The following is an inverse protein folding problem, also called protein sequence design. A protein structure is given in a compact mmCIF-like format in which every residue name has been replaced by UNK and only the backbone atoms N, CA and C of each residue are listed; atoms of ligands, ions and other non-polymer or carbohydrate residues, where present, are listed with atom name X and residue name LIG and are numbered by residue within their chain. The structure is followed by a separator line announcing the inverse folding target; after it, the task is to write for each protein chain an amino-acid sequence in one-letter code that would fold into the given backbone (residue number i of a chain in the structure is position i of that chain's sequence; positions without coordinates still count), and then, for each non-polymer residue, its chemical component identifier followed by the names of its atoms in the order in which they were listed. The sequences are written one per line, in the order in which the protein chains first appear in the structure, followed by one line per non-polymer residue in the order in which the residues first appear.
data_IF_286579304044
#
_entry.id   IF_286579304044
#
_cell.length_a   1.000
_cell.length_b   1.000
_cell.length_c   1.000
_cell.angle_alpha   90.00
_cell.angle_beta   90.00
_cell.angle_gamma   90.00
#
_symmetry.space_group_name_H-M   'P 1'
#
loop_
_entity.id
_entity.type
_entity.pdbx_description
1 polymer ?
#
# COMPACT_ATOMS: atom_id res chain seq x y z
N UNK A 1 -11.85 -12.97 -17.35
CA UNK A 1 -11.16 -12.17 -16.07
C UNK A 1 -10.07 -11.44 -17.19
N UNK A 2 -10.12 -10.31 -17.10
CA UNK A 2 -8.72 -9.44 -17.61
C UNK A 2 -7.76 -9.44 -16.13
N UNK A 3 -6.62 -9.71 -16.63
CA UNK A 3 -5.48 -10.26 -16.18
C UNK A 3 -4.84 -8.63 -16.42
N UNK A 4 -4.82 -7.30 -15.46
CA UNK A 4 -4.31 -6.07 -15.00
C UNK A 4 -2.68 -6.51 -15.59
N UNK A 5 -1.79 -6.41 -16.89
CA UNK A 5 -0.66 -6.44 -17.40
C UNK A 5 -0.54 -4.94 -16.02
N UNK A 6 0.10 -5.31 -15.03
CA UNK A 6 1.09 -4.10 -14.35
C UNK A 6 2.21 -3.83 -15.46
N UNK A 7 1.61 -2.66 -15.90
CA UNK A 7 3.19 -2.03 -16.65
C UNK A 7 4.54 -1.78 -15.62
N UNK A 8 5.44 -2.67 -14.91
CA UNK A 8 6.24 -2.39 -14.24
C UNK A 8 7.38 -2.05 -14.99
N UNK A 9 7.36 -1.48 -15.51
CA UNK A 9 8.87 -1.04 -16.45
C UNK A 9 9.89 -0.27 -15.65
N UNK A 10 8.88 0.31 -14.49
CA UNK A 10 9.26 1.67 -13.44
C UNK A 10 10.17 0.92 -12.01
N UNK A 11 11.21 -0.47 -12.79
CA UNK A 11 11.97 -0.23 -11.38
C UNK A 11 13.11 0.81 -10.91
N UNK A 12 13.10 0.98 -9.81
CA UNK A 12 14.50 1.79 -9.67
C UNK A 12 15.57 1.42 -10.61
N UNK A 13 16.79 2.00 -11.72
CA UNK A 13 17.93 2.00 -12.07
C UNK A 13 19.00 2.08 -10.66
N UNK A 14 18.78 3.07 -10.28
CA UNK A 14 19.81 3.59 -9.18
C UNK A 14 19.07 3.79 -7.83
N UNK A 15 20.10 3.97 -6.72
CA UNK A 15 19.43 4.29 -5.58
C UNK A 15 18.55 5.88 -5.05
N UNK A 16 19.39 6.74 -6.06
CA UNK A 16 18.19 8.16 -6.24
C UNK A 16 16.83 7.88 -6.58
N UNK A 17 16.42 7.37 -7.44
CA UNK A 17 15.34 6.77 -8.31
C UNK A 17 14.22 5.78 -7.16
N UNK A 18 15.04 4.89 -6.15
CA UNK A 18 14.22 4.26 -5.24
C UNK A 18 14.13 4.97 -4.51
N UNK A 19 14.67 6.07 -3.70
CA UNK A 19 14.60 6.77 -2.69
C UNK A 19 12.91 7.40 -2.49
N UNK A 20 13.27 8.41 -3.99
CA UNK A 20 11.56 8.77 -4.59
C UNK A 20 10.70 7.86 -4.63
N UNK A 21 10.89 6.86 -5.08
CA UNK A 21 9.75 5.73 -4.77
C UNK A 21 9.35 5.81 -3.76
N UNK A 22 10.05 4.87 -2.75
CA UNK A 22 10.12 4.98 -1.46
C UNK A 22 9.39 6.02 -0.61
N UNK A 23 9.73 7.47 -0.90
CA UNK A 23 9.16 8.22 -0.38
C UNK A 23 7.99 8.64 -0.71
N UNK A 24 7.42 8.22 -1.97
CA UNK A 24 5.84 8.02 -2.67
C UNK A 24 5.18 7.38 -2.06
N UNK A 25 5.50 5.94 -1.74
CA UNK A 25 4.67 4.69 -1.12
C UNK A 25 4.33 4.85 -0.41
N UNK A 26 5.73 5.58 1.03
CA UNK A 26 5.25 5.86 2.27
C UNK A 26 3.91 7.17 2.97
N UNK A 27 3.99 8.00 1.61
CA UNK A 27 2.92 8.92 2.12
C UNK A 27 1.70 8.46 1.23
N UNK A 28 1.76 7.48 0.38
CA UNK A 28 0.63 7.18 0.42
C UNK A 28 -0.58 6.21 1.06
N UNK A 29 0.84 5.55 2.06
CA UNK A 29 0.45 4.48 3.01
C UNK A 29 -0.30 5.11 4.40
N UNK A 30 0.32 6.69 4.53
CA UNK A 30 -0.18 6.84 5.90
C UNK A 30 -1.24 7.83 5.23
N UNK A 31 -1.80 8.38 3.99
CA UNK A 31 -2.78 9.02 3.52
C UNK A 31 -3.89 8.07 3.57
N UNK A 32 -4.01 6.57 3.01
CA UNK A 32 -4.64 5.45 2.80
C UNK A 32 -5.18 5.25 4.56
N UNK A 33 -4.01 4.89 5.63
CA UNK A 33 -4.30 4.95 6.61
C UNK A 33 -4.97 5.98 7.67
N UNK A 34 -4.79 6.95 7.04
CA UNK A 34 -5.50 8.10 7.73
C UNK A 34 -7.28 8.37 6.85
N UNK A 35 -7.59 7.73 6.00
CA UNK A 35 -8.53 7.64 5.73
C UNK A 35 -9.45 6.22 5.95
N UNK A 36 -8.59 5.03 6.34
CA UNK A 36 -9.53 4.35 7.03
C UNK A 36 -9.59 4.33 8.32
N UNK A 37 -8.76 5.03 9.13
CA UNK A 37 -8.86 5.80 10.56
C UNK A 37 -10.26 7.13 10.15
N UNK A 38 -10.12 7.75 9.53
CA UNK A 38 -11.41 8.26 9.77
C UNK A 38 -12.63 7.61 9.26
N UNK A 39 -12.98 6.72 8.06
CA UNK A 39 -13.83 6.44 7.93
C UNK A 39 -14.52 4.99 9.06
N UNK A 40 -13.45 4.65 9.87
CA UNK A 40 -13.78 3.69 10.88
C UNK A 40 -14.33 4.41 12.07
N UNK A 41 -13.74 5.50 12.63
CA UNK A 41 -13.82 6.14 13.96
C UNK A 41 -15.39 6.75 13.88
N UNK A 42 -16.11 7.18 12.60
CA UNK A 42 -17.11 8.14 12.48
C UNK A 42 -18.61 7.11 12.98
N UNK A 43 -19.15 7.92 13.91
CA UNK A 43 -20.15 7.91 14.29
C UNK A 43 -21.19 6.63 13.71
N UNK A 44 -21.15 6.35 12.05
CA UNK A 44 -21.47 5.71 11.31
C UNK A 44 -20.40 5.13 10.50
N UNK A 45 -20.17 3.72 10.99
CA UNK A 45 -18.64 3.74 9.68
C UNK A 45 -18.83 3.30 8.50
N UNK A 46 -18.10 3.98 7.51
CA UNK A 46 -18.44 3.48 6.35
C UNK A 46 -17.46 2.21 5.69
N UNK A 47 -17.97 1.32 5.95
CA UNK A 47 -17.59 -0.46 5.90
C UNK A 47 -17.19 -0.54 4.37
N UNK A 48 -17.98 -0.37 3.27
CA UNK A 48 -17.43 0.17 1.97
C UNK A 48 -16.06 0.48 1.72
N UNK A 49 -16.08 1.84 2.13
CA UNK A 49 -14.89 2.64 2.35
C UNK A 49 -13.57 2.62 2.54
N UNK A 50 -13.73 2.11 4.44
CA UNK A 50 -12.76 1.49 4.77
C UNK A 50 -12.07 -0.14 4.11
N UNK A 51 -13.12 -0.89 3.50
CA UNK A 51 -12.84 -1.71 3.07
C UNK A 51 -11.74 -1.76 1.73
N UNK A 52 -12.30 0.02 0.34
CA UNK A 52 -11.37 -0.18 -0.49
C UNK A 52 -9.84 0.37 -0.34
N UNK A 53 -10.25 1.41 1.12
CA UNK A 53 -9.03 1.79 1.47
C UNK A 53 -7.89 0.67 1.97
N UNK A 54 -8.71 -0.59 2.46
CA UNK A 54 -7.42 -1.40 2.93
C UNK A 54 -7.15 -1.99 1.86
N UNK A 55 -7.66 -2.45 0.40
CA UNK A 55 -7.02 -3.02 -0.41
C UNK A 55 -6.47 -2.05 -1.15
N UNK A 56 -6.43 -0.88 -1.38
CA UNK A 56 -5.44 0.03 -1.76
C UNK A 56 -4.21 0.41 -1.12
N UNK A 57 -4.24 0.11 0.40
CA UNK A 57 -3.08 0.11 0.94
C UNK A 57 -2.56 -1.15 0.97
N UNK A 58 -3.32 -2.33 1.13
CA UNK A 58 -2.22 -3.17 0.81
C UNK A 58 -1.53 -3.35 -0.66
N UNK A 59 -1.43 -3.05 -1.62
CA UNK A 59 -1.28 -2.54 -2.70
C UNK A 59 -0.13 -2.37 -2.93
N UNK A 60 -0.33 -0.95 -2.10
CA UNK A 60 1.23 -0.44 -1.61
C UNK A 60 2.23 -0.64 -1.08
N UNK A 61 1.52 -1.10 -0.02
CA UNK A 61 2.22 -2.11 1.42
C UNK A 61 3.42 -3.04 0.09
N UNK A 62 2.46 -3.79 -0.46
CA UNK A 62 3.18 -4.66 -1.28
C UNK A 62 4.40 -3.92 -2.76
N UNK A 63 3.92 -3.20 -3.36
CA UNK A 63 4.78 -2.01 -4.17
C UNK A 63 5.81 -2.15 -2.97
N UNK A 64 5.79 -1.64 -1.78
CA UNK A 64 6.63 -0.90 -1.20
C UNK A 64 7.92 -2.80 -1.01
N UNK A 65 7.30 -3.36 -0.36
CA UNK A 65 7.77 -4.58 -0.69
C UNK A 65 8.97 -4.93 -1.85
N UNK A 66 8.17 -5.09 -2.94
CA UNK A 66 8.85 -5.13 -3.68
C UNK A 66 9.79 -4.65 -4.26
N UNK A 67 10.05 -3.21 -3.97
CA UNK A 67 10.77 -2.27 -3.91
C UNK A 67 12.03 -2.17 -3.43
N UNK A 68 11.87 -2.85 -1.88
CA UNK A 68 12.65 -2.93 -0.79
C UNK A 68 13.76 -4.30 -0.68
N UNK A 69 12.66 -5.09 -1.28
CA UNK A 69 13.32 -6.55 -1.10
C UNK A 69 14.17 -7.12 -1.98
N UNK A 70 15.27 -6.52 -2.86
CA UNK A 70 16.52 -6.43 -3.41
C UNK A 70 17.47 -6.29 -2.68
N UNK A 71 17.44 -5.01 -1.17
CA UNK A 71 18.44 -4.63 -0.66
C UNK A 71 18.40 -5.34 0.40
N UNK A 72 17.71 -6.20 1.06
CA UNK A 72 17.64 -7.17 2.10
C UNK A 72 16.52 -7.17 2.85
N UNK A 73 15.61 -5.98 2.56
CA UNK A 73 14.64 -5.52 3.74
C UNK A 73 13.31 -6.26 3.29
N UNK A 74 12.95 -6.71 4.56
CA UNK A 74 11.91 -7.41 4.50
C UNK A 74 10.18 -6.68 4.92
N UNK A 75 9.52 -6.53 4.47
CA UNK A 75 7.72 -5.47 5.26
C UNK A 75 7.13 -6.45 5.92
N UNK A 76 6.78 -6.45 7.06
CA UNK A 76 5.58 -6.51 7.51
C UNK A 76 4.38 -5.92 7.48
N UNK A 77 3.46 -6.52 6.98
CA UNK A 77 2.08 -5.48 7.06
C UNK A 77 1.69 -5.70 8.51
N UNK A 78 0.27 -5.35 8.91
CA UNK A 78 -0.35 -5.68 10.14
C UNK A 78 -1.23 -6.72 9.62
N UNK A 79 -1.25 -7.79 10.75
CA UNK A 79 -2.33 -8.90 10.22
C UNK A 79 -3.39 -8.84 9.18
N UNK A 80 -4.15 -9.69 8.46
CA UNK A 80 -5.25 -9.60 7.53
C UNK A 80 -6.42 -9.84 8.33
N UNK A 81 -7.15 -8.44 8.75
CA UNK A 81 -8.25 -9.04 8.82
C UNK A 81 -9.29 -9.89 8.71
N UNK A 82 -8.88 -11.03 8.85
CA UNK A 82 -9.77 -12.21 8.55
C UNK A 82 -11.56 -11.40 8.16
N UNK A 83 -12.17 -11.27 7.50
CA UNK A 83 -13.22 -10.48 7.59
C UNK A 83 -14.50 -11.75 8.19
N UNK A 84 -14.86 -11.37 9.99
CA UNK A 84 -15.82 -12.12 10.06
C UNK A 84 -17.22 -12.09 9.80
#
# INVERSE_FOLDING_TARGET
METYEHLNDNHPTNADERAVMVVRLLDLIERTNAAIDRHTNQDKPDQLAVRQYTELRDEYVQEFADLVQPIGLVVQGPPARQAA
#
